data_IF_762525103407
#
_entry.id   IF_762525103407
#
_cell.length_a   1.000
_cell.length_b   1.000
_cell.length_c   1.000
_cell.angle_alpha   90.00
_cell.angle_beta   90.00
_cell.angle_gamma   90.00
#
_symmetry.space_group_name_H-M   'P 1'
#
loop_
_entity.id
_entity.type
_entity.pdbx_description
1 polymer ?
#
# COMPACT_ATOMS: atom_id res chain seq x y z
N UNK A 1 -41.70 0.65 11.31
CA UNK A 1 -40.74 0.13 10.35
C UNK A 1 -41.76 0.46 8.72
N UNK A 2 -40.65 0.85 8.49
CA UNK A 2 -41.47 1.31 6.67
C UNK A 2 -41.31 0.58 5.80
N UNK A 3 -42.26 0.06 4.89
CA UNK A 3 -41.92 -0.72 3.46
C UNK A 3 -42.20 0.38 2.75
N UNK A 4 -40.73 -0.24 1.50
CA UNK A 4 -41.31 0.50 0.46
C UNK A 4 -40.85 -0.46 -0.97
N UNK A 5 -41.53 -0.13 -2.13
CA UNK A 5 -41.66 -1.05 -3.11
C UNK A 5 -40.12 -1.14 -3.71
N UNK A 6 -40.13 -1.96 -4.02
CA UNK A 6 -38.44 -1.75 -4.65
C UNK A 6 -38.55 -1.93 -5.93
N UNK A 7 -37.73 -1.07 -6.74
CA UNK A 7 -37.59 -0.35 -8.22
C UNK A 7 -37.44 -1.58 -9.17
N UNK A 8 -37.46 -2.73 -9.43
CA UNK A 8 -37.03 -3.83 -9.96
C UNK A 8 -38.08 -4.63 -9.76
N UNK A 9 -38.51 -5.53 -8.79
CA UNK A 9 -39.58 -6.27 -8.74
C UNK A 9 -40.78 -5.58 -8.82
N UNK A 10 -41.16 -4.40 -7.70
CA UNK A 10 -42.46 -4.12 -6.93
C UNK A 10 -43.00 -4.42 -5.88
N UNK A 11 -42.27 -5.75 -5.56
CA UNK A 11 -42.52 -6.00 -4.19
C UNK A 11 -42.60 -5.18 -3.00
N UNK A 12 -43.15 -5.07 -2.02
CA UNK A 12 -42.55 -4.54 -0.91
C UNK A 12 -41.12 -4.97 -0.43
N UNK A 13 -40.69 -3.97 0.23
CA UNK A 13 -39.03 -4.41 0.85
C UNK A 13 -38.86 -3.52 2.49
N UNK A 14 -38.21 -3.87 3.16
CA UNK A 14 -37.68 -3.26 4.09
C UNK A 14 -37.12 -1.84 3.69
N UNK A 15 -37.08 -0.89 4.16
CA UNK A 15 -36.45 0.22 3.58
C UNK A 15 -35.22 0.49 4.70
N UNK A 16 -34.65 -0.49 5.96
CA UNK A 16 -33.94 -1.01 6.48
C UNK A 16 -32.56 -1.28 5.41
N UNK A 17 -33.19 -2.18 4.98
CA UNK A 17 -32.88 -3.70 4.27
C UNK A 17 -31.63 -2.63 2.93
N UNK A 18 -30.47 -3.43 2.83
CA UNK A 18 -29.49 -3.39 1.79
C UNK A 18 -29.83 -3.86 0.21
N UNK A 19 -30.84 -5.18 0.83
CA UNK A 19 -30.75 -6.01 -0.21
C UNK A 19 -32.50 -6.10 -0.80
N UNK A 20 -33.15 -6.28 -1.83
CA UNK A 20 -34.25 -6.78 -1.88
C UNK A 20 -34.75 -8.40 -1.51
N UNK A 21 -35.17 -8.57 -0.47
CA UNK A 21 -35.37 -10.19 -0.16
C UNK A 21 -36.27 -10.83 -1.01
N UNK A 22 -36.91 -10.20 -1.92
CA UNK A 22 -37.66 -11.26 -2.91
C UNK A 22 -37.03 -11.01 -4.73
N UNK A 23 -35.74 -10.22 -4.76
CA UNK A 23 -35.34 -9.93 -6.09
C UNK A 23 -33.51 -9.86 -5.83
N UNK A 24 -32.96 -10.08 -5.23
CA UNK A 24 -31.82 -9.84 -4.34
C UNK A 24 -30.91 -8.62 -4.69
N UNK A 25 -31.96 -7.93 -5.49
CA UNK A 25 -31.11 -6.70 -6.28
C UNK A 25 -31.35 -5.08 -5.04
N UNK A 26 -29.61 -5.11 -5.21
CA UNK A 26 -28.92 -3.80 -4.15
C UNK A 26 -30.10 -2.67 -4.32
N UNK A 27 -30.75 -2.32 -3.14
CA UNK A 27 -31.80 -1.24 -2.74
C UNK A 27 -31.20 0.13 -2.64
N UNK A 28 -29.57 0.02 -2.12
CA UNK A 28 -29.13 1.31 -1.25
C UNK A 28 -27.50 1.35 -2.61
N UNK A 29 -27.37 0.68 -3.71
CA UNK A 29 -26.37 0.88 -4.48
C UNK A 29 -25.46 0.02 -3.67
N UNK A 30 -24.30 -0.62 -3.91
CA UNK A 30 -23.32 -0.93 -3.57
C UNK A 30 -22.04 -0.19 -3.15
N UNK A 31 -22.31 0.81 -2.23
CA UNK A 31 -21.13 1.50 -1.62
C UNK A 31 -20.20 0.20 -1.20
N UNK A 32 -19.10 -0.16 -2.18
CA UNK A 32 -18.28 -1.03 -1.64
C UNK A 32 -17.36 -0.13 -0.75
N UNK A 33 -17.26 -0.34 0.33
CA UNK A 33 -16.37 0.16 1.65
C UNK A 33 -15.18 0.56 1.12
N UNK A 34 -14.56 2.48 0.86
CA UNK A 34 -13.02 2.80 1.14
C UNK A 34 -12.22 1.34 1.53
N UNK A 35 -12.26 0.57 2.22
CA UNK A 35 -11.54 -0.54 2.90
C UNK A 35 -11.20 -1.30 1.88
N UNK A 36 -12.43 -1.67 0.83
CA UNK A 36 -11.95 -2.67 0.22
C UNK A 36 -10.87 -2.01 -1.28
N UNK A 37 -11.29 -0.88 -1.69
CA UNK A 37 -10.70 0.03 -2.45
C UNK A 37 -9.16 -0.02 -2.48
N UNK A 38 -8.91 0.54 -1.07
CA UNK A 38 -7.75 0.80 -0.44
C UNK A 38 -6.83 -0.51 -0.86
N UNK A 39 -7.23 -1.86 -0.30
CA UNK A 39 -6.83 -3.32 -0.11
C UNK A 39 -6.41 -3.23 -1.37
N UNK A 40 -7.06 -2.93 -2.28
CA UNK A 40 -6.51 -3.90 -3.57
C UNK A 40 -5.54 -2.47 -4.71
N UNK A 41 -6.07 -1.42 -4.54
CA UNK A 41 -4.68 -0.28 -4.35
C UNK A 41 -3.47 -1.20 -3.69
N UNK A 42 -3.51 -1.63 -2.61
CA UNK A 42 -2.43 -2.06 -1.88
C UNK A 42 -1.36 -3.22 -2.28
N UNK A 43 -2.62 -4.29 -2.62
CA UNK A 43 -2.07 -5.18 -2.97
C UNK A 43 -1.49 -5.29 -4.66
N UNK A 44 -1.67 -4.77 -5.63
CA UNK A 44 -1.50 -4.26 -6.67
C UNK A 44 -0.28 -3.75 -6.70
N UNK A 45 0.13 -2.55 -5.69
CA UNK A 45 1.35 -2.00 -5.71
C UNK A 45 2.72 -2.45 -5.38
N UNK A 46 1.99 -3.56 -4.30
CA UNK A 46 2.92 -4.52 -3.60
C UNK A 46 3.48 -5.70 -4.50
N UNK A 47 2.75 -5.52 -5.69
CA UNK A 47 2.90 -6.60 -6.66
C UNK A 47 3.76 -5.74 -7.72
N UNK A 48 3.72 -4.75 -7.99
CA UNK A 48 4.14 -3.74 -9.25
C UNK A 48 5.39 -3.54 -8.67
N UNK A 49 5.95 -3.41 -6.87
CA UNK A 49 6.91 -2.62 -7.03
C UNK A 49 8.19 -3.33 -6.70
N UNK A 50 8.58 -5.05 -7.06
CA UNK A 50 9.16 -5.62 -7.12
C UNK A 50 9.98 -5.58 -8.74
N UNK A 51 9.07 -5.67 -10.04
CA UNK A 51 8.99 -5.48 -10.90
C UNK A 51 9.78 -4.03 -11.36
N UNK A 52 9.05 -3.34 -10.65
CA UNK A 52 9.90 -1.55 -11.08
C UNK A 52 11.43 -1.63 -10.63
N UNK A 53 11.57 -2.38 -9.14
CA UNK A 53 13.05 -1.91 -8.79
C UNK A 53 14.01 -3.07 -9.33
N UNK A 54 13.69 -4.31 -10.01
CA UNK A 54 14.33 -5.21 -11.19
C UNK A 54 14.70 -4.44 -12.40
N UNK A 55 13.47 -3.76 -13.09
CA UNK A 55 14.02 -2.92 -14.13
C UNK A 55 14.98 -1.76 -13.61
N UNK A 56 14.54 -1.12 -12.92
CA UNK A 56 15.23 0.22 -12.07
C UNK A 56 16.62 -0.47 -11.74
N UNK A 57 16.86 -1.92 -11.92
CA UNK A 57 18.43 -2.31 -11.09
C UNK A 57 19.39 -2.84 -12.50
N UNK A 58 18.57 -3.16 -13.24
CA UNK A 58 18.89 -3.48 -14.88
C UNK A 58 19.42 -2.58 -15.62
N UNK A 59 18.76 -1.06 -15.41
CA UNK A 59 18.75 0.00 -16.23
C UNK A 59 20.04 1.04 -15.47
N UNK A 60 20.07 0.55 -14.36
CA UNK A 60 21.06 1.73 -13.77
C UNK A 60 22.56 1.27 -14.76
N UNK A 61 23.48 2.01 -15.45
CA UNK A 61 24.38 1.83 -15.79
C UNK A 61 25.22 2.07 -14.78
N UNK A 62 26.76 1.22 -14.46
CA UNK A 62 27.37 0.92 -12.99
C UNK A 62 27.54 2.18 -12.65
N UNK A 63 27.17 2.37 -11.45
CA UNK A 63 27.44 3.58 -10.10
C UNK A 63 28.68 3.10 -10.13
N UNK A 64 29.47 3.83 -10.54
CA UNK A 64 30.94 3.95 -10.54
C UNK A 64 31.63 3.72 -9.31
N UNK A 65 32.18 2.22 -8.65
CA UNK A 65 32.99 2.52 -7.42
C UNK A 65 32.94 3.75 -7.47
N UNK A 66 33.23 4.52 -6.20
CA UNK A 66 33.49 5.31 -5.64
C UNK A 66 34.92 4.90 -4.85
N UNK A 67 36.13 5.30 -5.80
CA UNK A 67 37.63 4.80 -4.95
C UNK A 67 37.55 6.00 -3.63
N UNK A 68 37.02 5.18 -2.87
CA UNK A 68 37.56 5.53 -1.08
C UNK A 68 39.29 5.40 -1.15
N UNK A 69 39.87 6.29 -1.39
CA UNK A 69 41.35 6.08 -1.31
C UNK A 69 42.04 5.96 -0.15
N UNK A 70 42.17 4.60 -0.07
CA UNK A 70 43.40 4.23 1.45
C UNK A 70 43.84 5.75 2.41
N UNK A 71 43.48 6.35 3.45
CA UNK A 71 44.25 7.15 4.43
C UNK A 71 44.32 5.92 5.54
N UNK A 72 45.20 5.34 5.86
CA UNK A 72 45.89 4.87 6.71
C UNK A 72 45.62 4.84 8.20
N UNK A 73 44.80 3.77 8.74
CA UNK A 73 44.95 3.35 10.12
C UNK A 73 46.20 4.10 10.50
N UNK A 74 45.88 4.92 12.07
CA UNK A 74 47.19 5.29 12.44
C UNK A 74 46.33 5.42 14.11
N UNK A 75 45.85 4.20 14.49
CA UNK A 75 46.06 3.75 16.19
C UNK A 75 47.58 4.04 16.68
N UNK A 76 47.64 4.72 17.56
CA UNK A 76 48.99 4.64 18.28
C UNK A 76 49.84 5.46 18.04
N UNK A 77 50.79 6.41 18.84
CA UNK A 77 51.74 6.70 19.64
C UNK A 77 51.74 8.18 20.06
N UNK A 78 51.40 7.96 21.45
CA UNK A 78 52.19 8.89 22.22
C UNK A 78 52.63 10.07 22.43
N UNK A 79 52.33 10.87 22.90
CA UNK A 79 52.79 11.97 23.80
C UNK A 79 51.63 12.66 24.76
N UNK A 80 51.64 12.26 26.10
CA UNK A 80 52.76 12.94 27.29
C UNK A 80 52.12 14.07 27.51
N UNK A 81 50.95 14.51 28.62
CA UNK A 81 51.33 15.58 29.43
C UNK A 81 50.54 14.62 30.66
N UNK A 82 52.03 14.95 32.30
CA UNK A 82 51.52 14.46 33.24
C UNK A 82 50.61 15.35 34.02
N UNK A 83 50.19 15.11 35.30
CA UNK A 83 49.73 15.53 36.34
C UNK A 83 50.48 16.69 36.80
N UNK A 84 50.08 17.85 37.22
CA UNK A 84 49.98 18.57 38.26
C UNK A 84 48.71 19.79 38.65
#
# INVERSE_FOLDING_TARGET
MSLEPCKVCGVLNSSEEEICLSCGYPTKGHKRPVIFKMTAIIVVLALLLPLIITLFNLIKPQQKPQPSTTTKTSLTIFTIFPNL
#
